data_IF_155527281510
#
_entry.id   IF_155527281510
#
_cell.length_a   1.000
_cell.length_b   1.000
_cell.length_c   1.000
_cell.angle_alpha   90.00
_cell.angle_beta   90.00
_cell.angle_gamma   90.00
#
_symmetry.space_group_name_H-M   'P 1'
#
loop_
_entity.id
_entity.type
_entity.pdbx_description
1 polymer ?
#
# COMPACT_ATOMS: atom_id res chain seq x y z
N UNK A 1 -3.76 -25.99 29.25
CA UNK A 1 -4.06 -25.97 27.91
C UNK A 1 -5.16 -24.85 27.43
N UNK A 2 -5.09 -23.63 26.84
CA UNK A 2 -6.53 -22.94 26.00
C UNK A 2 -7.39 -23.40 25.37
N UNK A 3 -8.45 -23.96 25.41
CA UNK A 3 -9.91 -24.58 25.26
C UNK A 3 -10.59 -23.63 24.20
N UNK A 4 -9.68 -23.77 22.72
CA UNK A 4 -10.79 -23.12 21.72
C UNK A 4 -12.17 -23.27 22.17
N UNK A 5 -13.05 -21.93 22.14
CA UNK A 5 -14.21 -21.97 22.02
C UNK A 5 -15.16 -22.58 20.35
N UNK A 6 -15.43 -23.58 20.17
CA UNK A 6 -15.88 -24.75 19.34
C UNK A 6 -17.37 -24.31 18.93
N UNK A 7 -17.92 -23.71 17.53
CA UNK A 7 -19.17 -23.51 17.71
C UNK A 7 -20.41 -24.25 18.01
N UNK A 8 -21.64 -24.28 17.65
CA UNK A 8 -22.49 -25.48 17.84
C UNK A 8 -22.80 -26.86 17.11
N UNK A 9 -21.69 -26.14 15.66
CA UNK A 9 -22.05 -27.16 14.83
C UNK A 9 -19.97 -28.02 14.72
N UNK A 10 -19.42 -27.79 15.52
CA UNK A 10 -18.78 -28.33 15.70
C UNK A 10 -17.00 -27.86 15.03
N UNK A 11 -17.66 -26.84 14.06
CA UNK A 11 -16.82 -26.44 13.34
C UNK A 11 -16.05 -25.00 13.91
N UNK A 12 -15.11 -24.51 13.88
CA UNK A 12 -14.23 -23.26 14.34
C UNK A 12 -14.86 -22.08 13.63
N UNK A 13 -15.33 -20.91 14.21
CA UNK A 13 -16.60 -19.83 13.67
C UNK A 13 -15.27 -18.92 13.09
N UNK A 14 -15.58 -18.86 11.72
CA UNK A 14 -14.64 -18.15 10.95
C UNK A 14 -14.41 -17.02 11.32
N UNK A 15 -13.30 -16.22 11.41
CA UNK A 15 -12.81 -15.26 11.48
C UNK A 15 -13.22 -13.57 11.36
N UNK A 16 -13.66 -12.39 12.10
CA UNK A 16 -14.84 -11.92 11.83
C UNK A 16 -13.71 -10.91 11.28
N UNK A 17 -13.77 -9.98 10.54
CA UNK A 17 -13.31 -8.55 10.17
C UNK A 17 -13.88 -7.09 10.52
N UNK A 18 -13.53 -6.16 11.19
CA UNK A 18 -14.05 -5.27 11.49
C UNK A 18 -13.51 -4.01 10.54
N UNK A 19 -14.33 -3.41 9.78
CA UNK A 19 -13.27 -1.78 9.32
C UNK A 19 -14.28 -1.08 9.27
N UNK A 20 -13.27 0.47 9.36
CA UNK A 20 -13.64 1.73 9.69
C UNK A 20 -13.56 2.18 8.20
N UNK A 21 -14.67 2.82 7.68
CA UNK A 21 -14.38 3.41 5.77
C UNK A 21 -15.02 4.74 6.31
N UNK A 22 -14.78 5.34 5.16
CA UNK A 22 -15.24 6.68 5.14
C UNK A 22 -16.67 6.83 4.97
N UNK A 23 -16.84 7.70 5.19
CA UNK A 23 -18.83 7.58 4.83
C UNK A 23 -19.18 8.03 3.57
N UNK A 24 -18.53 8.60 2.14
CA UNK A 24 -18.26 8.26 0.86
C UNK A 24 -18.10 6.94 0.26
N UNK A 25 -17.37 6.17 0.97
CA UNK A 25 -17.15 4.97 0.58
C UNK A 25 -18.11 4.09 1.11
N UNK A 26 -18.98 4.20 2.16
CA UNK A 26 -20.10 3.59 2.68
C UNK A 26 -21.17 3.77 1.74
N UNK A 27 -21.23 5.26 1.46
CA UNK A 27 -22.64 5.43 0.90
C UNK A 27 -22.65 4.83 -0.92
N UNK A 28 -21.74 4.54 -1.52
CA UNK A 28 -21.39 3.90 -2.88
C UNK A 28 -21.20 2.70 -2.72
N UNK A 29 -21.20 1.69 -1.54
CA UNK A 29 -21.44 0.71 -1.38
C UNK A 29 -22.68 0.03 -1.30
N UNK A 30 -23.56 1.02 -0.02
CA UNK A 30 -25.00 0.92 -0.29
C UNK A 30 -25.88 0.98 -1.65
N UNK A 31 -25.47 1.80 -2.55
CA UNK A 31 -25.99 2.27 -3.87
C UNK A 31 -25.65 0.62 -4.52
N UNK A 32 -24.96 0.20 -4.42
CA UNK A 32 -24.19 -0.77 -5.15
C UNK A 32 -24.93 -2.02 -4.72
N UNK A 33 -25.28 -2.09 -3.46
CA UNK A 33 -25.86 -3.29 -2.45
C UNK A 33 -27.21 -3.22 -2.97
N UNK A 34 -27.75 -2.26 -3.05
CA UNK A 34 -29.49 -1.72 -3.32
C UNK A 34 -29.84 -2.66 -4.81
N UNK A 35 -28.66 -1.76 -5.89
CA UNK A 35 -29.14 -2.14 -7.31
C UNK A 35 -28.86 -3.80 -7.57
N UNK A 36 -28.33 -4.59 -6.39
CA UNK A 36 -28.21 -5.91 -6.83
C UNK A 36 -28.92 -6.38 -5.46
N UNK A 37 -29.96 -5.98 -4.95
CA UNK A 37 -30.46 -6.62 -3.56
C UNK A 37 -29.48 -7.73 -2.72
N UNK A 38 -28.77 -6.69 -2.39
CA UNK A 38 -27.75 -7.47 -1.59
C UNK A 38 -27.13 -6.49 -0.52
N UNK A 39 -26.70 -7.15 0.82
CA UNK A 39 -26.87 -6.31 1.81
C UNK A 39 -25.45 -6.08 1.56
N UNK A 40 -24.72 -4.42 2.16
CA UNK A 40 -23.60 -4.11 1.98
C UNK A 40 -22.87 -4.57 2.56
N UNK A 41 -22.94 -5.46 3.59
CA UNK A 41 -21.82 -6.52 4.23
C UNK A 41 -21.48 -7.82 2.99
N UNK A 42 -22.44 -8.39 2.19
CA UNK A 42 -22.16 -9.35 1.27
C UNK A 42 -21.77 -8.32 0.04
N UNK A 43 -21.79 -7.29 -0.15
CA UNK A 43 -21.68 -6.72 -1.46
C UNK A 43 -20.26 -6.40 -0.75
N UNK A 44 -19.80 -5.76 -0.05
CA UNK A 44 -18.05 -5.81 0.51
C UNK A 44 -17.33 -6.99 0.33
N UNK A 45 -17.95 -7.92 0.92
CA UNK A 45 -17.02 -9.62 0.65
C UNK A 45 -17.05 -9.78 -0.81
N UNK A 46 -17.95 -9.36 -1.51
CA UNK A 46 -17.59 -10.22 -3.03
C UNK A 46 -16.76 -9.35 -3.68
N UNK A 47 -16.87 -7.68 -3.45
CA UNK A 47 -15.63 -6.87 -4.18
C UNK A 47 -14.52 -7.44 -3.73
N UNK A 48 -14.32 -7.16 -2.39
CA UNK A 48 -13.18 -7.43 -1.83
C UNK A 48 -12.26 -9.10 -2.34
N UNK A 49 -13.39 -10.32 -2.65
CA UNK A 49 -13.10 -11.38 -3.51
C UNK A 49 -12.48 -10.92 -4.55
N UNK A 50 -13.50 -10.55 -5.45
CA UNK A 50 -13.18 -10.12 -6.82
C UNK A 50 -11.90 -9.56 -6.83
N UNK A 51 -11.29 -8.35 -5.78
CA UNK A 51 -10.31 -7.43 -5.77
C UNK A 51 -9.06 -8.56 -5.83
N UNK A 52 -9.20 -9.23 -4.62
CA UNK A 52 -8.23 -10.57 -4.32
C UNK A 52 -7.24 -11.06 -5.70
N UNK A 53 -8.70 -12.14 -6.05
CA UNK A 53 -8.48 -12.58 -7.23
C UNK A 53 -7.89 -11.69 -8.77
N UNK A 54 -8.59 -11.04 -8.84
CA UNK A 54 -7.82 -9.97 -10.00
C UNK A 54 -6.45 -9.65 -9.37
N UNK A 55 -6.05 -8.76 -7.85
CA UNK A 55 -4.23 -8.92 -8.06
C UNK A 55 -3.63 -10.00 -7.62
N UNK A 56 -3.79 -11.03 -7.54
CA UNK A 56 -3.45 -12.61 -7.42
C UNK A 56 -3.05 -13.13 -8.88
N UNK A 57 -3.90 -12.68 -9.98
CA UNK A 57 -3.90 -12.92 -11.08
C UNK A 57 -3.08 -12.01 -12.30
N UNK A 58 -2.27 -11.59 -11.58
CA UNK A 58 -1.60 -10.42 -12.17
C UNK A 58 -2.28 -8.80 -12.90
N UNK A 59 -2.93 -8.48 -12.27
CA UNK A 59 -3.71 -7.49 -12.04
C UNK A 59 -3.41 -6.30 -11.53
N UNK A 60 -2.60 -5.83 -10.77
CA UNK A 60 -1.85 -4.63 -10.34
C UNK A 60 -0.03 -4.37 -10.30
N UNK A 61 0.51 -4.31 -11.20
CA UNK A 61 1.84 -3.42 -11.29
C UNK A 61 1.41 -2.21 -11.42
N UNK A 62 -0.34 -1.82 -11.43
CA UNK A 62 -0.65 -0.45 -12.27
C UNK A 62 -1.40 0.15 -11.65
N UNK A 63 -2.14 0.00 -10.25
CA UNK A 63 -2.28 0.69 -9.38
C UNK A 63 -1.46 1.43 -8.57
N UNK A 64 -1.21 2.61 -9.08
CA UNK A 64 -0.41 3.43 -8.80
C UNK A 64 -1.04 4.56 -8.32
N UNK A 65 -1.09 5.66 -7.02
CA UNK A 65 -1.65 6.79 -7.02
C UNK A 65 -0.95 8.07 -7.76
N UNK A 66 -2.16 9.13 -8.37
CA UNK A 66 -1.16 9.57 -9.04
C UNK A 66 0.13 10.49 -9.03
N UNK A 67 1.08 10.08 -9.54
CA UNK A 67 2.25 11.04 -9.56
C UNK A 67 2.99 10.95 -8.34
N UNK A 68 3.95 9.39 -7.98
CA UNK A 68 4.79 9.58 -6.73
C UNK A 68 5.96 9.27 -7.95
N UNK A 69 7.39 10.41 -8.21
CA UNK A 69 8.34 10.30 -8.90
C UNK A 69 8.85 8.74 -8.88
N UNK A 70 9.45 8.40 -10.27
CA UNK A 70 10.43 6.83 -9.91
C UNK A 70 10.93 6.41 -9.06
N UNK A 71 10.47 5.95 -7.78
CA UNK A 71 11.20 5.38 -7.05
C UNK A 71 12.85 4.56 -7.50
N UNK A 72 12.13 3.57 -8.33
CA UNK A 72 13.36 3.26 -8.89
C UNK A 72 14.53 4.16 -9.82
N UNK A 73 14.20 5.06 -10.08
CA UNK A 73 15.32 5.89 -10.82
C UNK A 73 16.10 6.30 -9.41
N UNK A 74 15.48 6.83 -8.37
CA UNK A 74 16.31 7.52 -7.50
C UNK A 74 16.94 6.40 -6.65
N UNK A 75 16.36 5.14 -6.72
CA UNK A 75 17.45 3.59 -5.78
C UNK A 75 18.40 3.30 -6.83
N UNK A 76 18.20 3.88 -8.28
CA UNK A 76 19.35 2.93 -8.81
C UNK A 76 20.08 4.14 -9.24
N UNK A 77 20.21 5.21 -8.97
CA UNK A 77 20.49 6.79 -8.97
C UNK A 77 21.74 6.44 -7.36
N UNK A 78 21.03 5.97 -6.32
CA UNK A 78 21.77 5.85 -4.82
C UNK A 78 22.78 5.11 -4.95
N UNK A 79 22.24 3.47 -5.79
CA UNK A 79 23.06 2.28 -5.80
C UNK A 79 24.14 2.43 -6.89
N UNK A 80 24.26 3.57 -7.95
CA UNK A 80 25.49 3.89 -8.90
C UNK A 80 25.84 5.06 -7.90
N UNK A 81 25.69 5.76 -6.93
CA UNK A 81 26.60 6.83 -6.38
C UNK A 81 27.81 5.48 -5.05
N UNK A 82 26.39 4.87 -4.40
CA UNK A 82 27.42 3.99 -2.97
C UNK A 82 28.38 3.11 -3.90
N UNK A 83 28.08 2.53 -4.87
CA UNK A 83 29.58 1.64 -5.67
C UNK A 83 30.20 2.49 -6.36
N UNK A 84 30.33 3.71 -6.19
CA UNK A 84 31.51 4.70 -7.03
C UNK A 84 32.09 5.12 -5.45
N UNK A 85 33.52 4.37 -5.19
CA UNK A 85 34.78 5.13 -4.59
C UNK A 85 34.91 6.46 -4.72
N UNK A 86 34.82 7.25 -3.16
CA UNK A 86 34.82 8.78 -3.20
C UNK A 86 36.27 8.70 -2.93
N UNK A 87 37.00 9.07 -4.59
CA UNK A 87 37.91 9.97 -5.17
C UNK A 87 37.68 11.33 -5.13
N UNK A 88 38.30 12.27 -4.38
CA UNK A 88 38.66 13.46 -4.01
C UNK A 88 38.38 14.13 -6.21
N UNK A 89 37.41 14.72 -6.28
CA UNK A 89 37.60 15.40 -7.06
C UNK A 89 39.01 16.25 -7.61
N UNK A 90 39.72 16.10 -8.32
CA UNK A 90 40.90 16.14 -8.96
C UNK A 90 40.77 17.96 -9.11
N UNK A 91 41.37 18.97 -8.38
CA UNK A 91 41.35 20.25 -8.40
C UNK A 91 40.29 21.28 -7.51
N UNK A 92 39.91 20.40 -6.40
CA UNK A 92 38.94 21.29 -5.86
C UNK A 92 39.65 22.02 -4.79
N UNK A 93 39.08 23.20 -4.15
CA UNK A 93 40.33 24.01 -2.80
C UNK A 93 40.22 23.15 -1.53
N UNK A 94 41.00 23.19 -1.16
CA UNK A 94 41.76 22.60 0.05
C UNK A 94 40.45 23.28 1.95
N UNK A 95 40.30 24.69 1.01
CA UNK A 95 39.39 25.54 2.12
C UNK A 95 38.57 26.34 1.13
N UNK A 96 37.48 26.17 1.44
CA UNK A 96 36.40 27.43 1.55
C UNK A 96 36.40 28.46 2.22
N UNK A 97 37.04 29.59 2.42
CA UNK A 97 36.68 30.92 2.99
C UNK A 97 35.33 31.81 2.48
N UNK A 98 34.68 31.20 4.17
CA UNK A 98 33.32 32.44 4.23
C UNK A 98 33.90 33.56 4.11
N UNK A 99 33.47 34.64 3.06
CA UNK A 99 33.66 35.91 3.84
C UNK A 99 32.47 35.91 5.36
N UNK A 100 32.94 36.88 6.26
CA UNK A 100 32.44 37.40 7.39
C UNK A 100 31.81 38.38 6.77
N UNK A 101 30.67 38.96 7.16
CA UNK A 101 30.06 40.25 7.00
C UNK A 101 30.41 41.34 8.24
N UNK A 102 30.55 42.77 7.61
CA UNK A 102 31.48 43.48 8.90
C UNK A 102 30.09 44.10 9.56
#
# INVERSE_FOLDING_TARGET
MPTRQNSSSGKPKSPRIQVVLPEDLCLRLAALADGESRTVSNMAKVLIQQGVQRYEQGGDRQVAPPAKEPQSSTEQLRSALESKQTRRLRGAPRRVRLQRPD
#
